data_IF_603187090566
#
_entry.id   IF_603187090566
#
_cell.length_a   1.000
_cell.length_b   1.000
_cell.length_c   1.000
_cell.angle_alpha   90.00
_cell.angle_beta   90.00
_cell.angle_gamma   90.00
#
_symmetry.space_group_name_H-M   'P 1'
#
loop_
_entity.id
_entity.type
_entity.pdbx_description
1 polymer ?
#
# COMPACT_ATOMS: atom_id res chain seq x y z
N UNK A 1 16.10 8.79 21.63
CA UNK A 1 14.46 8.76 21.31
C UNK A 1 14.74 8.99 19.65
N UNK A 2 13.89 8.46 18.63
CA UNK A 2 14.48 9.25 17.03
C UNK A 2 12.86 9.56 16.55
N UNK A 3 12.61 10.50 15.91
CA UNK A 3 11.16 11.09 16.05
C UNK A 3 11.23 10.81 14.50
N UNK A 4 9.81 10.52 14.02
CA UNK A 4 9.84 9.87 12.60
C UNK A 4 8.65 10.52 12.41
N UNK A 5 8.36 11.26 11.88
CA UNK A 5 6.72 11.91 11.42
C UNK A 5 6.18 11.26 10.04
N UNK A 6 5.23 10.39 9.89
CA UNK A 6 4.85 10.03 8.63
C UNK A 6 3.50 10.62 7.91
N UNK A 7 3.18 10.30 6.82
CA UNK A 7 2.50 10.99 5.92
C UNK A 7 0.74 10.62 6.62
N UNK A 8 0.33 11.64 6.80
CA UNK A 8 -1.03 11.54 6.89
C UNK A 8 -2.19 11.41 6.27
N UNK A 9 -1.79 11.83 4.93
CA UNK A 9 -2.67 11.71 4.00
C UNK A 9 -3.35 10.56 2.61
N UNK A 10 -2.42 9.50 3.10
CA UNK A 10 -2.95 8.27 2.31
C UNK A 10 -2.67 6.98 3.11
N UNK A 11 -4.00 6.38 3.17
CA UNK A 11 -3.48 4.81 3.64
C UNK A 11 -2.77 3.87 3.22
N UNK A 12 -2.17 3.97 1.74
CA UNK A 12 -0.86 3.25 1.46
C UNK A 12 0.23 3.84 2.01
N UNK A 13 0.46 5.45 1.73
CA UNK A 13 1.49 5.79 2.56
C UNK A 13 2.11 5.35 3.80
N UNK A 14 0.94 5.94 5.07
CA UNK A 14 1.02 5.82 5.82
C UNK A 14 1.17 4.24 6.61
N UNK A 15 0.77 3.24 6.05
CA UNK A 15 1.17 1.88 6.19
C UNK A 15 2.28 1.74 5.93
N UNK A 16 2.76 1.64 4.53
CA UNK A 16 4.17 1.49 4.78
C UNK A 16 5.40 2.59 5.41
N UNK A 17 4.95 3.22 5.40
CA UNK A 17 5.96 4.23 6.52
C UNK A 17 5.97 3.95 8.32
N UNK A 18 4.84 3.37 8.62
CA UNK A 18 4.46 2.83 9.64
C UNK A 18 5.51 1.41 9.87
N UNK A 19 5.49 0.42 8.45
CA UNK A 19 6.06 -1.08 8.67
C UNK A 19 7.36 -0.57 8.30
N UNK A 20 7.77 0.43 7.34
CA UNK A 20 9.41 0.71 7.35
C UNK A 20 9.72 1.77 8.44
N UNK A 21 9.06 2.11 9.35
CA UNK A 21 9.70 2.36 10.69
C UNK A 21 10.13 1.43 11.79
N UNK A 22 9.04 0.77 11.83
CA UNK A 22 9.23 -0.82 13.07
C UNK A 22 10.29 -1.29 12.20
N UNK A 23 10.15 -1.71 10.83
CA UNK A 23 11.30 -2.56 10.28
C UNK A 23 13.01 -1.94 10.65
N UNK A 24 12.92 -0.44 10.62
CA UNK A 24 14.05 0.34 10.37
C UNK A 24 15.10 0.06 11.96
N UNK A 25 13.89 0.11 13.24
CA UNK A 25 14.01 -0.42 14.12
C UNK A 25 14.93 -0.98 14.70
N UNK A 26 14.63 -2.18 13.71
CA UNK A 26 15.22 -3.28 13.95
C UNK A 26 16.79 -3.55 13.31
N UNK A 27 17.10 -2.37 12.52
CA UNK A 27 18.52 -2.72 12.35
C UNK A 27 19.55 -1.58 13.22
N UNK A 28 18.24 -0.31 13.33
CA UNK A 28 19.26 0.72 14.34
C UNK A 28 19.22 0.64 15.47
N UNK A 29 20.41 0.29 16.36
CA UNK A 29 20.11 -0.21 18.15
C UNK A 29 19.95 0.59 18.73
N UNK A 30 18.57 1.71 18.64
CA UNK A 30 17.65 2.66 19.06
C UNK A 30 16.01 1.88 19.04
N UNK A 31 15.69 1.62 20.18
CA UNK A 31 14.70 0.65 20.66
C UNK A 31 13.44 2.09 20.76
N UNK A 32 13.48 3.42 20.98
CA UNK A 32 13.13 4.34 21.59
C UNK A 32 13.19 5.43 20.13
N UNK A 33 12.12 4.58 19.53
CA UNK A 33 11.21 5.55 18.31
C UNK A 33 9.62 6.29 18.22
N UNK A 34 9.53 7.36 18.25
CA UNK A 34 7.96 7.75 18.57
C UNK A 34 7.88 8.18 17.11
N UNK A 35 6.24 7.69 16.72
CA UNK A 35 6.05 7.86 15.58
C UNK A 35 4.99 8.80 14.91
N UNK A 36 5.19 10.03 15.25
CA UNK A 36 4.70 11.73 14.67
C UNK A 36 3.49 11.37 14.24
N UNK A 37 1.93 11.41 14.15
CA UNK A 37 0.93 12.19 14.18
C UNK A 37 0.55 12.97 14.47
N UNK A 38 -0.24 14.60 13.72
CA UNK A 38 -0.92 14.89 14.52
C UNK A 38 -2.31 14.17 14.93
N UNK A 39 -2.88 15.00 16.14
CA UNK A 39 -4.02 14.28 16.74
C UNK A 39 -5.22 14.69 15.32
N UNK A 40 -6.27 13.84 15.06
CA UNK A 40 -6.88 13.42 14.40
C UNK A 40 -8.00 14.50 14.12
N UNK A 41 -8.29 15.48 14.92
CA UNK A 41 -9.13 16.08 15.34
C UNK A 41 -8.95 17.49 13.73
N UNK A 42 -7.37 17.85 14.31
CA UNK A 42 -6.56 18.59 13.51
C UNK A 42 -7.09 18.53 11.65
N UNK A 43 -7.46 17.57 11.46
CA UNK A 43 -8.10 17.40 10.13
C UNK A 43 -9.38 18.72 9.40
N UNK A 44 -9.48 19.76 9.77
CA UNK A 44 -10.75 20.93 9.79
C UNK A 44 -9.94 21.38 8.72
N UNK A 45 -11.17 21.56 8.19
CA UNK A 45 -10.88 22.89 6.84
C UNK A 45 -10.31 23.75 6.87
N UNK A 46 -10.00 24.48 8.09
CA UNK A 46 -8.76 25.39 8.40
C UNK A 46 -7.90 24.90 7.97
N UNK A 47 -7.34 23.41 8.11
CA UNK A 47 -6.05 23.76 7.86
C UNK A 47 -5.40 23.04 6.10
N UNK A 48 -6.70 22.51 5.47
CA UNK A 48 -7.26 22.51 4.11
C UNK A 48 -6.44 21.04 3.81
N UNK A 49 -7.05 20.06 5.00
CA UNK A 49 -6.21 18.57 5.19
C UNK A 49 -6.72 17.68 5.03
N UNK A 50 -7.27 16.77 4.59
CA UNK A 50 -7.92 15.42 4.52
C UNK A 50 -6.81 14.02 5.96
N UNK A 51 -7.33 13.99 6.66
CA UNK A 51 -6.26 12.54 6.89
C UNK A 51 -7.12 10.93 6.05
N UNK A 52 -6.34 10.62 5.72
CA UNK A 52 -6.53 8.87 5.41
C UNK A 52 -7.60 8.18 6.10
N UNK A 53 -7.44 7.46 7.49
CA UNK A 53 -7.72 6.69 8.10
C UNK A 53 -7.71 7.03 9.67
N UNK A 54 -8.43 6.80 10.26
CA UNK A 54 -8.69 6.94 11.61
C UNK A 54 -7.86 5.99 12.49
N UNK A 55 -8.32 4.52 11.95
CA UNK A 55 -7.85 3.45 12.83
C UNK A 55 -6.37 3.38 12.73
N UNK A 56 -5.85 3.54 11.25
CA UNK A 56 -4.38 3.74 11.48
C UNK A 56 -3.86 4.62 12.26
N UNK A 57 -4.60 5.51 12.73
CA UNK A 57 -4.13 7.14 13.75
C UNK A 57 -4.12 6.41 14.77
N UNK A 58 -5.22 5.79 15.14
CA UNK A 58 -5.32 5.08 16.36
C UNK A 58 -4.10 3.54 16.52
N UNK A 59 -3.97 2.92 15.59
CA UNK A 59 -2.98 1.69 15.61
C UNK A 59 -1.10 2.86 15.94
N UNK A 60 -1.01 4.01 15.42
CA UNK A 60 0.08 4.94 15.30
C UNK A 60 0.15 4.84 17.10
N UNK A 61 -0.81 5.21 17.17
CA UNK A 61 -0.95 5.94 19.15
C UNK A 61 -0.63 5.16 20.10
N UNK A 62 -1.46 3.24 20.01
CA UNK A 62 -1.29 2.63 20.58
C UNK A 62 0.26 1.90 20.47
N UNK A 63 1.00 2.02 19.11
CA UNK A 63 2.31 1.47 19.27
C UNK A 63 3.15 2.30 19.97
N UNK A 64 3.02 4.01 19.84
CA UNK A 64 3.46 4.68 20.36
C UNK A 64 3.21 4.70 22.06
N UNK A 65 2.32 4.21 22.36
CA UNK A 65 1.94 3.72 23.84
C UNK A 65 2.80 2.52 24.70
N UNK A 66 2.96 1.60 23.73
CA UNK A 66 3.65 0.26 23.85
C UNK A 66 5.00 0.99 24.06
N UNK A 67 5.56 1.47 23.18
CA UNK A 67 7.45 2.02 22.95
C UNK A 67 7.46 2.41 24.29
N UNK A 68 6.62 3.61 24.17
CA UNK A 68 6.93 5.42 25.04
C UNK A 68 6.06 4.86 26.45
N UNK A 69 5.07 4.34 26.76
CA UNK A 69 4.18 4.66 27.67
C UNK A 69 3.46 6.03 27.45
N UNK A 70 2.35 5.53 27.55
CA UNK A 70 1.09 6.66 27.54
C UNK A 70 0.83 8.25 27.98
N UNK A 71 1.97 8.30 28.82
CA UNK A 71 2.10 9.77 29.04
C UNK A 71 3.53 10.32 28.46
N UNK A 72 4.09 9.78 28.11
CA UNK A 72 5.19 10.55 27.04
C UNK A 72 5.16 10.73 25.61
N UNK A 73 4.05 9.23 25.41
CA UNK A 73 3.60 9.64 23.86
C UNK A 73 2.91 10.72 23.61
N UNK A 74 1.48 10.89 25.03
CA UNK A 74 1.15 12.00 24.71
C UNK A 74 1.71 13.45 24.98
N UNK A 75 3.09 13.35 25.67
CA UNK A 75 3.87 14.65 25.24
C UNK A 75 3.97 15.11 24.10
N UNK A 76 4.98 14.11 23.35
CA UNK A 76 5.26 13.97 22.11
C UNK A 76 4.31 14.40 21.15
N UNK A 77 2.67 13.59 21.08
CA UNK A 77 1.85 14.40 20.22
C UNK A 77 1.32 15.46 20.70
N UNK A 78 0.73 16.11 21.66
CA UNK A 78 1.13 17.42 21.49
C UNK A 78 2.39 18.48 20.95
N UNK A 79 3.18 18.09 21.03
CA UNK A 79 4.46 18.66 20.64
C UNK A 79 4.27 19.00 19.28
N UNK A 80 4.48 17.54 18.66
CA UNK A 80 4.34 17.40 17.14
C UNK A 80 3.21 18.38 16.21
N UNK A 81 2.05 17.99 17.39
CA UNK A 81 0.79 18.50 16.56
C UNK A 81 0.80 20.12 16.35
N UNK A 82 1.29 20.86 17.64
CA UNK A 82 1.86 22.57 17.76
C UNK A 82 2.98 22.66 16.78
N UNK A 83 3.76 21.66 16.53
CA UNK A 83 4.38 21.89 15.21
C UNK A 83 4.03 21.89 13.89
N UNK A 84 3.24 20.59 13.52
CA UNK A 84 2.59 20.62 12.81
C UNK A 84 1.57 21.56 12.17
N UNK A 85 0.87 22.34 13.01
CA UNK A 85 -0.27 23.53 12.77
C UNK A 85 0.80 24.44 12.59
N UNK A 86 1.84 24.76 13.17
CA UNK A 86 2.87 26.20 12.77
C UNK A 86 3.19 25.75 11.19
N UNK A 87 3.87 24.49 10.93
CA UNK A 87 4.62 24.30 9.74
C UNK A 87 3.19 24.33 8.43
N UNK A 88 1.86 24.41 8.75
CA UNK A 88 0.68 23.88 7.58
C UNK A 88 0.04 25.43 7.47
N UNK A 89 0.55 25.90 8.85
CA UNK A 89 0.08 27.76 8.41
C UNK A 89 1.44 28.23 7.34
N UNK A 90 2.10 28.26 7.98
CA UNK A 90 3.44 28.54 7.20
C UNK A 90 3.30 27.98 5.62
N UNK A 91 3.15 27.09 5.17
CA UNK A 91 2.62 26.42 4.10
C UNK A 91 2.02 27.34 3.54
N UNK A 92 0.72 27.38 4.16
CA UNK A 92 -0.66 28.00 3.39
C UNK A 92 -0.15 29.34 2.60
N UNK A 93 0.60 29.74 3.85
CA UNK A 93 0.79 31.65 3.34
C UNK A 93 1.69 31.56 2.86
N UNK A 94 2.88 30.82 2.79
CA UNK A 94 4.08 30.77 1.23
C UNK A 94 3.31 30.46 0.08
N UNK A 95 2.14 29.19 0.07
CA UNK A 95 1.47 29.32 -0.72
C UNK A 95 1.23 30.23 -1.73
N UNK A 96 0.45 31.19 -0.62
CA UNK A 96 -0.55 32.24 -1.10
C UNK A 96 0.19 32.94 -1.98
N UNK A 97 1.26 33.34 -1.16
CA UNK A 97 2.46 34.38 -1.84
C UNK A 97 2.91 33.77 -3.07
N UNK A 98 3.73 32.85 -3.41
CA UNK A 98 3.58 32.10 -4.75
C UNK A 98 2.50 32.16 -5.46
N UNK A 99 1.41 32.06 -5.51
CA UNK A 99 0.16 31.96 -6.17
C UNK A 99 -0.19 33.67 -6.51
N UNK A 100 0.39 34.83 -5.36
CA UNK A 100 0.03 35.98 -6.06
C UNK A 100 1.26 36.72 -6.77
N UNK A 101 2.39 36.12 -6.80
CA UNK A 101 3.86 36.32 -7.38
C UNK A 101 4.05 35.55 -8.38
N UNK A 102 3.06 35.09 -8.90
CA UNK A 102 3.25 33.49 -10.17
C UNK A 102 4.87 33.29 -9.84
N UNK A 103 4.97 32.66 -8.79
CA UNK A 103 6.11 31.74 -8.34
C UNK A 103 5.90 30.52 -9.71
N UNK A 104 6.98 30.45 -10.14
CA UNK A 104 7.30 28.69 -11.10
C UNK A 104 6.80 27.93 -10.52
N UNK A 105 5.83 27.10 -11.11
CA UNK A 105 5.44 25.54 -10.68
C UNK A 105 6.01 24.93 -10.07
N UNK A 106 7.41 24.44 -10.73
CA UNK A 106 8.26 23.85 -10.18
C UNK A 106 9.11 23.87 -8.96
N UNK A 107 8.88 25.29 -8.70
CA UNK A 107 9.13 25.88 -6.95
C UNK A 107 8.40 25.63 -6.35
N UNK A 108 6.69 26.13 -6.90
CA UNK A 108 6.05 25.58 -6.13
C UNK A 108 5.62 24.07 -5.42
N UNK A 109 5.76 23.19 -6.26
CA UNK A 109 5.44 21.37 -6.51
C UNK A 109 6.84 21.10 -5.50
N UNK A 110 8.20 21.97 -5.50
CA UNK A 110 9.36 21.57 -4.72
C UNK A 110 8.89 21.76 -3.48
N UNK A 111 8.20 23.00 -2.72
CA UNK A 111 7.81 23.71 -1.62
C UNK A 111 7.30 22.86 -0.69
N UNK A 112 5.66 23.07 -1.71
CA UNK A 112 4.63 21.62 -1.76
C UNK A 112 5.45 20.14 -0.96
N UNK A 113 6.28 19.90 -1.58
CA UNK A 113 7.04 18.23 -1.38
C UNK A 113 7.11 18.84 0.26
N UNK A 114 7.91 19.53 0.27
CA UNK A 114 8.85 19.75 1.93
C UNK A 114 8.17 20.24 3.00
N UNK A 115 7.08 20.68 2.49
CA UNK A 115 6.49 21.67 3.80
C UNK A 115 5.18 21.59 3.91
N UNK A 116 4.49 21.21 2.75
CA UNK A 116 2.78 20.56 2.90
C UNK A 116 2.62 19.71 4.09
N UNK A 117 3.43 18.83 4.62
CA UNK A 117 3.25 18.25 6.05
C UNK A 117 4.87 18.22 6.70
N UNK A 118 5.41 18.07 7.85
CA UNK A 118 6.67 18.01 8.50
C UNK A 118 7.02 16.23 8.30
N UNK A 119 7.93 16.50 7.85
CA UNK A 119 9.23 15.35 7.30
C UNK A 119 10.17 15.24 8.50
N UNK A 120 10.06 14.92 9.41
CA UNK A 120 11.03 14.57 10.69
C UNK A 120 11.68 13.51 10.33
N UNK A 121 12.67 12.94 10.54
CA UNK A 121 13.22 11.93 10.04
C UNK A 121 13.19 10.92 9.47
N UNK A 122 12.18 11.47 7.93
CA UNK A 122 12.01 10.93 6.98
C UNK A 122 13.27 10.37 6.22
N UNK A 123 14.52 10.78 5.87
CA UNK A 123 15.53 10.49 4.96
C UNK A 123 16.14 9.28 6.08
N UNK A 124 15.78 9.42 6.88
CA UNK A 124 16.86 7.93 7.35
C UNK A 124 15.68 6.69 7.49
N UNK A 125 14.37 6.94 7.27
CA UNK A 125 13.22 6.10 7.06
C UNK A 125 13.74 5.13 6.14
N UNK A 126 14.56 5.83 4.52
CA UNK A 126 15.23 5.38 3.48
C UNK A 126 15.95 4.78 3.46
N UNK A 127 16.87 4.90 4.31
CA UNK A 127 18.59 5.36 4.91
C UNK A 127 18.61 3.75 4.06
N UNK A 128 19.51 3.12 3.08
CA UNK A 128 19.54 2.37 2.44
C UNK A 128 20.64 1.36 3.41
N UNK A 129 21.47 1.72 4.22
CA UNK A 129 22.54 0.96 5.23
C UNK A 129 22.45 -0.47 4.94
N UNK A 130 21.13 -0.86 5.80
CA UNK A 130 20.46 -2.10 6.01
C UNK A 130 20.53 -3.08 4.36
N UNK A 131 20.49 -2.25 3.33
CA UNK A 131 20.35 -3.38 2.28
C UNK A 131 21.81 -3.67 2.10
N UNK A 132 23.06 -3.00 2.54
CA UNK A 132 24.69 -3.78 2.33
C UNK A 132 24.32 -5.00 3.06
N UNK A 133 23.40 -5.47 4.28
CA UNK A 133 23.37 -6.86 4.76
C UNK A 133 23.20 -8.11 4.32
N UNK A 134 23.83 -9.36 4.04
CA UNK A 134 23.19 -10.24 3.67
C UNK A 134 21.34 -10.73 3.60
N UNK A 135 21.12 -11.06 2.32
CA UNK A 135 19.38 -11.85 2.60
C UNK A 135 19.12 -12.65 3.91
N UNK A 136 20.35 -13.25 4.25
CA UNK A 136 20.53 -14.30 5.77
C UNK A 136 20.17 -13.33 6.59
N UNK A 137 20.98 -12.79 6.77
CA UNK A 137 20.97 -11.69 8.34
C UNK A 137 19.57 -10.71 8.54
N UNK A 138 19.24 -10.17 7.50
CA UNK A 138 18.26 -9.77 7.26
C UNK A 138 16.69 -10.62 7.95
N UNK A 139 16.74 -11.18 6.68
CA UNK A 139 15.46 -12.68 7.24
C UNK A 139 15.77 -13.19 9.03
N UNK A 140 17.07 -12.96 9.38
CA UNK A 140 17.16 -13.83 10.88
C UNK A 140 16.84 -12.51 11.56
N UNK A 141 16.87 -11.96 11.39
CA UNK A 141 16.65 -10.11 12.58
C UNK A 141 15.04 -10.18 11.88
N UNK A 142 14.47 -10.43 11.08
CA UNK A 142 12.73 -10.54 10.89
C UNK A 142 12.13 -11.60 11.82
N UNK A 143 12.96 -12.81 11.57
CA UNK A 143 12.38 -13.82 12.42
C UNK A 143 12.39 -13.92 13.83
N UNK A 144 13.25 -12.77 14.68
CA UNK A 144 13.24 -12.53 15.80
C UNK A 144 12.59 -10.93 16.36
N UNK A 145 12.26 -10.75 15.05
CA UNK A 145 11.68 -9.10 15.19
C UNK A 145 10.88 -9.35 16.19
N UNK A 146 10.48 -7.99 17.21
CA UNK A 146 9.32 -8.02 18.19
C UNK A 146 7.90 -7.52 17.10
N UNK A 147 8.35 -7.19 15.57
CA UNK A 147 7.06 -6.39 14.92
C UNK A 147 5.95 -7.43 14.91
N UNK A 148 5.69 -8.17 14.72
CA UNK A 148 3.99 -8.65 15.16
C UNK A 148 3.90 -8.94 16.44
N UNK A 149 4.36 -8.81 17.53
CA UNK A 149 3.94 -8.89 18.57
C UNK A 149 3.24 -7.48 19.01
N UNK A 150 3.88 -6.07 18.54
CA UNK A 150 4.23 -4.66 18.56
C UNK A 150 2.21 -4.43 18.24
N UNK A 151 2.48 -4.93 16.66
CA UNK A 151 1.62 -4.88 16.12
C UNK A 151 0.06 -5.60 16.38
N UNK A 152 0.03 -6.90 16.87
CA UNK A 152 -0.65 -8.03 17.14
C UNK A 152 -1.74 -7.33 18.75
N UNK A 153 -0.31 -6.50 19.98
CA UNK A 153 -0.71 -5.84 20.87
C UNK A 153 -1.42 -4.69 20.66
N UNK A 154 -1.55 -4.04 19.96
CA UNK A 154 -1.72 -2.86 19.20
C UNK A 154 -2.73 -2.51 18.72
N UNK A 155 -3.34 -3.82 18.01
CA UNK A 155 -4.34 -4.52 17.11
C UNK A 155 -5.39 -4.59 18.30
N UNK A 156 -4.79 -5.55 19.50
CA UNK A 156 -6.07 -5.55 20.58
C UNK A 156 -6.55 -4.58 21.39
N UNK A 157 -6.34 -3.76 21.72
CA UNK A 157 -6.11 -2.10 22.26
C UNK A 157 -6.84 -1.48 20.74
N UNK A 158 -6.97 -1.40 19.97
CA UNK A 158 -7.81 -1.06 18.72
C UNK A 158 -9.26 -1.55 18.83
N UNK A 159 -8.99 -3.37 19.17
CA UNK A 159 -10.71 -3.91 18.59
C UNK A 159 -11.40 -3.49 20.10
N UNK A 160 -10.18 -3.55 21.37
CA UNK A 160 -11.32 -3.01 22.64
C UNK A 160 -12.04 -1.96 22.50
N UNK A 161 -11.13 -0.82 21.78
CA UNK A 161 -11.88 0.50 21.82
C UNK A 161 -13.28 0.87 20.57
N UNK A 162 -13.03 -0.44 19.90
CA UNK A 162 -13.57 -0.07 18.50
C UNK A 162 -14.69 -1.20 18.94
N UNK A 163 -14.66 -1.79 19.83
CA UNK A 163 -15.96 -2.81 20.25
C UNK A 163 -17.29 -1.40 20.33
N UNK A 164 -17.24 -0.63 21.21
CA UNK A 164 -18.38 0.15 21.75
C UNK A 164 -18.70 0.88 20.34
N UNK A 165 -18.02 1.25 19.49
CA UNK A 165 -18.12 1.86 17.93
C UNK A 165 -19.02 0.67 17.26
N UNK A 166 -18.14 -0.69 17.29
CA UNK A 166 -18.96 -1.66 16.28
C UNK A 166 -20.50 -2.03 17.16
N UNK A 167 -20.78 -2.46 18.40
CA UNK A 167 -21.94 -2.18 18.86
C UNK A 167 -22.96 -1.80 18.71
N UNK A 168 -22.52 -0.54 18.15
CA UNK A 168 -23.74 0.66 17.85
C UNK A 168 -24.38 0.53 15.96
N UNK A 169 -23.39 0.01 15.25
CA UNK A 169 -23.84 -0.10 14.16
C UNK A 169 -23.58 -1.60 13.20
N UNK A 170 -22.63 -2.43 13.65
CA UNK A 170 -22.42 -3.86 12.78
C UNK A 170 -21.77 -4.83 13.58
N UNK A 171 -22.86 -5.38 15.01
CA UNK A 171 -22.15 -6.44 15.77
C UNK A 171 -22.52 -7.39 15.49
N UNK A 172 -23.66 -7.74 14.57
CA UNK A 172 -24.45 -8.94 14.16
C UNK A 172 -23.11 -9.79 12.90
N UNK A 173 -23.34 -8.21 12.46
CA UNK A 173 -22.11 -8.79 11.13
C UNK A 173 -20.94 -8.86 11.38
N UNK A 174 -20.42 -8.19 12.76
CA UNK A 174 -18.78 -8.30 13.34
C UNK A 174 -18.83 -10.00 13.69
N UNK A 175 -19.78 -10.39 14.52
CA UNK A 175 -20.10 -11.54 15.08
C UNK A 175 -19.87 -12.59 14.10
N UNK A 176 -19.97 -12.62 13.32
CA UNK A 176 -19.93 -14.04 12.50
C UNK A 176 -17.83 -13.80 11.91
N UNK A 177 -17.19 -13.42 12.28
CA UNK A 177 -15.36 -13.41 12.10
C UNK A 177 -15.18 -15.04 12.55
N UNK A 178 -16.25 -16.09 12.48
CA UNK A 178 -16.00 -17.09 12.82
C UNK A 178 -15.50 -18.11 11.86
N UNK A 179 -15.84 -17.86 10.32
CA UNK A 179 -15.94 -17.80 9.14
C UNK A 179 -14.01 -17.02 9.03
N UNK A 180 -13.23 -17.70 7.88
CA UNK A 180 -12.07 -17.12 7.42
C UNK A 180 -12.48 -15.65 6.66
N UNK A 181 -11.81 -14.16 6.76
CA UNK A 181 -12.26 -13.12 6.33
C UNK A 181 -11.71 -13.16 4.59
N UNK A 182 -12.21 -12.53 3.60
CA UNK A 182 -11.98 -12.20 2.56
C UNK A 182 -11.64 -10.97 2.43
N UNK A 183 -10.74 -10.32 2.06
CA UNK A 183 -11.11 -8.60 2.17
C UNK A 183 -10.86 -8.69 0.16
N UNK A 184 -11.95 -8.16 -0.52
CA UNK A 184 -11.94 -7.56 -1.57
C UNK A 184 -11.81 -6.04 -1.61
N UNK A 185 -10.94 -5.34 -2.24
CA UNK A 185 -10.69 -4.05 -2.71
C UNK A 185 -11.15 -3.55 -3.86
N UNK A 186 -12.15 -3.24 -4.49
CA UNK A 186 -12.50 -2.64 -5.97
C UNK A 186 -11.76 -0.96 -5.91
N UNK A 187 -11.25 -0.60 -7.10
CA UNK A 187 -11.01 0.90 -7.36
C UNK A 187 -11.71 0.89 -8.98
N UNK A 188 -12.91 1.87 -8.67
CA UNK A 188 -13.36 2.80 -10.07
C UNK A 188 -12.66 3.97 -10.65
N UNK A 189 -13.44 4.39 -11.44
CA UNK A 189 -13.12 5.92 -11.95
C UNK A 189 -13.55 7.10 -11.15
N UNK A 190 -14.60 6.47 -10.58
CA UNK A 190 -14.71 8.11 -9.29
C UNK A 190 -13.79 7.85 -8.39
N UNK A 191 -12.48 6.93 -8.08
CA UNK A 191 -11.32 6.95 -6.96
C UNK A 191 -10.45 8.51 -7.40
N UNK A 192 -10.44 9.64 -6.10
CA UNK A 192 -10.10 10.73 -6.00
C UNK A 192 -10.04 11.53 -7.68
N UNK A 193 -11.36 11.45 -8.36
CA UNK A 193 -11.46 12.34 -9.86
C UNK A 193 -10.10 11.97 -10.45
N UNK A 194 -9.29 10.76 -10.67
CA UNK A 194 -8.79 10.22 -11.63
C UNK A 194 -8.45 10.32 -13.10
N UNK A 195 -8.28 11.44 -13.55
CA UNK A 195 -8.53 11.98 -14.93
C UNK A 195 -7.37 10.70 -15.61
N UNK A 196 -5.96 10.74 -15.32
CA UNK A 196 -5.12 9.84 -16.16
C UNK A 196 -4.39 8.05 -15.34
N UNK A 197 -5.38 7.76 -14.08
CA UNK A 197 -4.66 6.91 -13.37
C UNK A 197 -5.59 5.78 -13.92
N UNK A 198 -7.05 6.21 -14.94
CA UNK A 198 -7.98 4.86 -15.34
C UNK A 198 -7.37 3.48 -15.34
N UNK A 199 -5.65 3.22 -15.55
CA UNK A 199 -5.31 2.04 -15.59
C UNK A 199 -5.13 0.88 -14.31
N UNK A 200 -5.37 2.07 -13.05
CA UNK A 200 -5.41 0.89 -12.17
C UNK A 200 -7.01 0.46 -11.64
N UNK A 201 -7.95 0.79 -11.95
CA UNK A 201 -8.94 0.39 -11.94
C UNK A 201 -9.25 -1.27 -11.87
N UNK A 202 -10.67 -1.19 -11.50
CA UNK A 202 -11.47 -2.73 -11.70
C UNK A 202 -13.09 -2.78 -11.66
N UNK A 203 -13.18 -3.29 -12.34
CA UNK A 203 -14.68 -2.97 -12.74
C UNK A 203 -15.09 -4.26 -11.42
N UNK A 204 -16.37 -3.57 -10.47
CA UNK A 204 -16.73 -4.55 -9.40
C UNK A 204 -17.79 -5.54 -10.19
N UNK A 205 -18.18 -5.90 -11.28
CA UNK A 205 -19.22 -6.18 -12.11
C UNK A 205 -18.28 -7.79 -12.13
N UNK A 206 -17.18 -7.78 -13.02
CA UNK A 206 -16.22 -8.39 -13.50
C UNK A 206 -15.91 -9.53 -11.95
N UNK A 207 -16.22 -9.01 -11.11
CA UNK A 207 -15.51 -10.02 -9.42
C UNK A 207 -17.58 -11.10 -9.04
N UNK A 208 -18.36 -9.88 -9.60
CA UNK A 208 -19.20 -10.94 -8.99
C UNK A 208 -19.41 -12.22 -8.65
N UNK A 209 -19.49 -13.04 -10.06
CA UNK A 209 -19.25 -14.42 -9.99
C UNK A 209 -18.23 -15.16 -8.93
N UNK A 210 -17.10 -14.37 -8.60
CA UNK A 210 -16.06 -14.26 -7.72
C UNK A 210 -16.31 -14.73 -6.45
N UNK A 211 -17.03 -13.29 -6.17
CA UNK A 211 -18.00 -13.15 -5.34
C UNK A 211 -19.04 -13.85 -4.23
N UNK A 212 -19.60 -14.76 -5.15
CA UNK A 212 -20.86 -15.55 -5.10
C UNK A 212 -19.86 -17.03 -4.63
N UNK A 213 -19.12 -17.70 -5.65
CA UNK A 213 -17.72 -18.35 -5.10
C UNK A 213 -17.44 -18.50 -4.13
N UNK A 214 -17.46 -17.16 -3.46
CA UNK A 214 -16.05 -17.19 -1.95
C UNK A 214 -17.24 -17.45 -1.08
N UNK A 215 -18.42 -16.81 -1.00
CA UNK A 215 -19.92 -16.88 0.18
C UNK A 215 -19.62 -18.37 0.09
N UNK A 216 -20.24 -19.37 -1.42
CA UNK A 216 -20.52 -20.53 -1.27
C UNK A 216 -19.57 -21.67 -0.68
N UNK A 217 -18.28 -20.98 -1.08
CA UNK A 217 -17.48 -21.57 0.03
C UNK A 217 -17.26 -21.45 1.37
N UNK A 218 -18.27 -20.37 1.87
CA UNK A 218 -17.96 -20.01 3.34
C UNK A 218 -17.21 -19.09 3.76
N UNK A 219 -16.57 -18.44 2.88
CA UNK A 219 -15.88 -17.18 3.52
C UNK A 219 -17.06 -15.83 3.56
N UNK A 220 -16.07 -14.96 4.84
CA UNK A 220 -16.81 -13.97 5.07
C UNK A 220 -16.17 -13.29 4.03
N UNK A 221 -17.16 -12.49 3.24
CA UNK A 221 -16.30 -11.42 1.75
C UNK A 221 -16.69 -10.21 2.77
N UNK A 222 -15.40 -9.16 2.61
CA UNK A 222 -16.09 -7.69 2.91
C UNK A 222 -15.96 -7.07 1.36
N UNK A 223 -16.19 -6.39 1.17
CA UNK A 223 -15.92 -5.57 -0.26
C UNK A 223 -15.43 -3.74 0.81
N UNK A 224 -14.33 -3.35 0.04
CA UNK A 224 -13.71 -1.91 0.11
C UNK A 224 -13.51 -1.30 -0.81
N UNK A 225 -13.33 0.00 -0.73
CA UNK A 225 -12.45 1.00 -2.19
C UNK A 225 -14.34 1.33 -2.24
N UNK A 226 -14.57 2.16 -3.98
CA UNK A 226 -15.44 3.15 -4.30
C UNK A 226 -16.89 2.26 -3.87
N UNK A 227 -17.59 3.79 -3.68
CA UNK A 227 -18.58 3.43 -4.14
C UNK A 227 -19.49 2.87 -5.33
N UNK A 228 -20.29 2.08 -5.14
CA UNK A 228 -21.16 1.66 -6.28
C UNK A 228 -22.92 1.60 -6.06
N UNK A 229 -23.76 1.13 -7.33
CA UNK A 229 -24.59 0.69 -6.59
C UNK A 229 -25.06 -0.39 -7.70
N UNK A 230 -24.43 -1.35 -7.84
CA UNK A 230 -24.56 -2.89 -7.65
C UNK A 230 -24.89 -3.21 -6.47
N UNK A 231 -26.41 -4.54 -7.12
CA UNK A 231 -26.71 -5.47 -6.51
C UNK A 231 -25.77 -6.64 -5.76
N UNK A 232 -25.39 -6.72 -4.57
CA UNK A 232 -24.16 -7.06 -4.28
C UNK A 232 -24.91 -9.25 -4.00
N UNK A 233 -24.31 -10.06 -4.08
CA UNK A 233 -24.96 -11.36 -3.34
C UNK A 233 -24.63 -11.19 -1.52
N UNK A 234 -25.88 -12.29 -1.68
CA UNK A 234 -26.27 -11.84 -0.47
C UNK A 234 -25.24 -12.39 0.57
N UNK A 235 -25.21 -11.73 2.50
CA UNK A 235 -24.07 -12.67 2.90
C UNK A 235 -22.74 -11.26 2.83
N UNK A 236 -22.17 -10.65 1.57
CA UNK A 236 -21.20 -9.34 1.71
C UNK A 236 -21.66 -8.42 2.61
N UNK A 237 -20.53 -7.62 3.56
CA UNK A 237 -20.09 -7.13 3.84
C UNK A 237 -19.67 -5.65 3.34
N UNK A 238 -20.92 -4.84 2.81
CA UNK A 238 -20.36 -3.71 1.78
C UNK A 238 -20.02 -2.48 3.19
N UNK A 239 -18.28 -2.11 2.88
CA UNK A 239 -17.90 -1.19 3.40
C UNK A 239 -18.41 0.04 2.71
N UNK A 240 -18.23 0.11 1.04
CA UNK A 240 -18.50 1.63 0.55
C UNK A 240 -19.67 1.80 0.69
N UNK A 241 -20.90 1.07 1.86
CA UNK A 241 -22.07 2.21 1.75
C UNK A 241 -21.89 3.37 2.73
N UNK A 242 -23.24 4.47 2.56
CA UNK A 242 -22.88 5.89 2.69
C UNK A 242 -23.65 5.80 4.24
N UNK A 243 -24.20 4.90 4.83
CA UNK A 243 -25.39 4.58 6.25
C UNK A 243 -24.02 4.39 7.45
N UNK A 244 -22.68 4.20 6.86
CA UNK A 244 -21.81 4.00 8.01
C UNK A 244 -20.90 4.78 7.93
N UNK A 245 -20.74 5.51 9.15
CA UNK A 245 -20.19 6.78 9.45
C UNK A 245 -18.47 6.51 9.24
N UNK A 246 -17.99 7.54 8.67
CA UNK A 246 -16.85 7.17 8.08
C UNK A 246 -15.51 7.11 8.73
N UNK A 247 -15.72 7.80 9.93
CA UNK A 247 -14.51 6.83 11.15
C UNK A 247 -14.86 5.24 11.50
N UNK A 248 -15.80 5.06 11.74
CA UNK A 248 -16.01 3.70 11.81
C UNK A 248 -16.26 2.99 10.50
N UNK A 249 -16.65 3.17 9.33
CA UNK A 249 -15.51 2.45 8.11
C UNK A 249 -14.19 2.61 8.06
N UNK A 250 -13.58 3.34 8.23
CA UNK A 250 -12.16 3.45 8.83
C UNK A 250 -11.73 2.77 9.51
N UNK A 251 -11.90 2.09 10.42
CA UNK A 251 -11.53 1.68 11.48
C UNK A 251 -11.95 0.28 11.34
N UNK A 252 -13.02 -0.07 10.80
CA UNK A 252 -13.67 -1.49 10.41
C UNK A 252 -12.42 -2.07 9.40
N UNK A 253 -12.08 -0.71 8.17
CA UNK A 253 -11.51 -1.12 7.14
C UNK A 253 -9.87 -1.99 7.94
N UNK A 254 -9.42 -1.29 9.09
CA UNK A 254 -8.06 -1.77 9.46
C UNK A 254 -8.04 -3.10 9.81
N UNK A 255 -9.33 -3.42 10.61
CA UNK A 255 -9.90 -4.55 11.58
C UNK A 255 -10.19 -5.75 10.27
N UNK A 256 -10.67 -5.83 9.38
CA UNK A 256 -11.08 -6.72 8.65
C UNK A 256 -9.84 -7.11 7.77
N UNK A 257 -8.69 -6.18 7.42
CA UNK A 257 -7.84 -6.65 6.84
C UNK A 257 -6.62 -7.17 7.83
N UNK A 258 -6.48 -6.80 8.92
CA UNK A 258 -5.37 -7.58 9.75
C UNK A 258 -5.95 -8.52 10.06
N UNK A 259 -7.20 -9.13 9.82
CA UNK A 259 -7.66 -10.28 10.00
C UNK A 259 -8.26 -11.32 8.73
N UNK A 260 -7.79 -11.09 7.39
CA UNK A 260 -8.46 -11.17 6.70
C UNK A 260 -7.13 -12.79 6.42
N UNK A 261 -7.98 -13.68 5.78
CA UNK A 261 -7.52 -14.72 5.31
C UNK A 261 -6.38 -14.74 3.86
N UNK A 262 -6.99 -13.74 3.34
CA UNK A 262 -6.47 -13.30 2.07
C UNK A 262 -7.21 -11.81 1.74
N UNK A 263 -6.09 -11.29 1.15
CA UNK A 263 -6.58 -9.39 0.54
C UNK A 263 -6.36 -10.11 -1.28
N UNK A 264 -7.30 -9.67 -1.97
CA UNK A 264 -7.90 -9.53 -3.19
C UNK A 264 -8.07 -8.20 -3.63
N UNK A 265 -7.26 -7.72 -4.85
CA UNK A 265 -7.47 -6.19 -4.88
C UNK A 265 -6.07 -5.53 -5.86
N UNK A 266 -6.03 -4.48 -6.35
CA UNK A 266 -5.09 -4.08 -6.85
C UNK A 266 -4.13 -3.13 -6.14
N UNK A 267 -3.14 -2.52 -7.30
CA UNK A 267 -2.16 -1.98 -6.68
C UNK A 267 -2.90 -0.68 -5.72
N UNK A 268 -2.87 -0.63 -4.67
CA UNK A 268 -3.58 0.41 -4.55
C UNK A 268 -3.36 0.39 -2.80
N UNK A 269 -3.56 2.00 -2.11
CA UNK A 269 -3.15 2.40 -0.84
C UNK A 269 -4.12 1.26 -0.24
N UNK A 270 -5.06 0.93 -0.02
CA UNK A 270 -5.18 -0.56 0.67
C UNK A 270 -4.47 -1.72 1.05
N UNK A 271 -3.85 -2.11 -0.47
CA UNK A 271 -2.96 -3.20 -0.09
C UNK A 271 -1.66 -3.07 0.75
N UNK A 272 -1.19 -1.72 1.12
CA UNK A 272 0.02 -1.02 1.81
C UNK A 272 -0.56 -2.22 3.35
N UNK A 273 -1.66 -1.47 3.69
CA UNK A 273 -2.49 -2.02 4.64
C UNK A 273 -2.54 -3.47 4.92
N UNK A 274 -2.73 -4.55 3.95
CA UNK A 274 -2.34 -5.82 3.96
C UNK A 274 -0.85 -6.28 4.23
N UNK A 275 -0.09 -5.24 3.54
CA UNK A 275 1.30 -5.85 4.04
C UNK A 275 1.78 -5.48 5.56
N UNK A 276 1.24 -4.34 5.56
CA UNK A 276 2.06 -3.93 7.21
C UNK A 276 0.84 -5.22 8.34
N UNK A 277 0.38 -5.46 7.89
CA UNK A 277 0.05 -7.08 8.76
C UNK A 277 0.29 -8.46 8.43
N UNK A 278 0.96 -8.28 7.35
CA UNK A 278 1.78 -9.72 6.48
C UNK A 278 0.70 -10.71 5.92
N UNK A 279 -0.28 -9.69 5.75
CA UNK A 279 -1.78 -10.52 4.92
C UNK A 279 -1.47 -11.18 3.56
N UNK A 280 -1.77 -12.64 3.06
CA UNK A 280 -1.27 -13.12 1.74
C UNK A 280 -2.23 -11.84 1.07
N UNK A 281 -1.85 -11.50 -0.68
CA UNK A 281 -2.57 -10.60 -1.57
C UNK A 281 -2.53 -11.31 -2.45
N UNK A 282 -3.67 -11.08 -3.30
CA UNK A 282 -4.08 -11.78 -4.60
C UNK A 282 -4.21 -10.32 -5.33
N UNK A 283 -3.42 -9.57 -6.24
CA UNK A 283 -3.31 -9.01 -6.71
C UNK A 283 -3.83 -8.94 -7.98
N UNK A 284 -4.82 -8.47 -8.67
CA UNK A 284 -5.29 -8.80 -10.27
C UNK A 284 -5.17 -6.95 -11.05
N UNK A 285 -4.94 -7.46 -11.93
CA UNK A 285 -4.87 -6.05 -12.62
C UNK A 285 -3.82 -5.18 -12.53
N UNK A 286 -2.67 -5.52 -11.93
CA UNK A 286 -1.34 -4.95 -11.67
C UNK A 286 -1.17 -4.31 -13.35
N UNK A 287 -0.43 -3.20 -12.82
CA UNK A 287 0.42 -2.22 -14.19
C UNK A 287 1.57 -1.95 -14.20
N UNK A 288 2.38 -2.33 -12.72
CA UNK A 288 3.82 -2.68 -12.92
C UNK A 288 4.39 -3.65 -11.83
N UNK A 289 4.81 -4.07 -12.06
CA UNK A 289 6.41 -4.63 -10.74
C UNK A 289 6.86 -3.81 -9.96
N UNK A 290 6.70 -2.70 -9.89
CA UNK A 290 7.82 -1.54 -8.78
C UNK A 290 6.89 -0.75 -7.86
N UNK A 291 5.17 -1.34 -8.08
CA UNK A 291 4.08 -0.34 -7.14
C UNK A 291 3.87 -0.88 -5.63
N UNK A 292 4.34 -2.44 -5.97
CA UNK A 292 4.32 -3.12 -4.50
C UNK A 292 5.49 -3.19 -3.47
N UNK A 293 5.11 -2.97 -2.45
CA UNK A 293 5.91 -2.99 -1.49
C UNK A 293 5.64 -4.66 -0.28
N UNK A 294 6.29 -5.69 -0.97
CA UNK A 294 5.61 -6.98 -0.85
C UNK A 294 6.66 -7.66 1.06
N UNK A 295 6.33 -6.54 1.83
CA UNK A 295 7.44 -7.56 3.00
C UNK A 295 6.11 -8.70 3.56
N UNK A 296 7.03 -9.91 3.49
CA UNK A 296 6.57 -11.09 4.26
C UNK A 296 5.48 -11.44 3.72
N UNK A 297 4.53 -11.28 3.05
CA UNK A 297 3.67 -11.53 2.99
C UNK A 297 3.40 -11.68 1.44
N UNK A 298 2.73 -13.10 1.37
CA UNK A 298 3.05 -14.00 0.34
C UNK A 298 1.99 -13.21 -0.99
N UNK A 299 2.76 -13.12 -2.10
CA UNK A 299 1.27 -12.35 -3.27
C UNK A 299 1.54 -13.19 -4.61
N UNK A 300 0.63 -13.08 -5.24
CA UNK A 300 0.44 -13.49 -6.33
C UNK A 300 0.18 -12.15 -6.83
N UNK A 301 1.00 -11.35 -8.54
CA UNK A 301 0.46 -10.82 -8.94
C UNK A 301 0.24 -11.17 -10.29
N UNK A 302 -1.21 -10.42 -11.01
CA UNK A 302 -1.70 -10.80 -12.08
C UNK A 302 -1.53 -9.28 -12.68
N UNK A 303 -0.64 -9.14 -13.42
CA UNK A 303 -0.22 -7.91 -14.76
C UNK A 303 -1.70 -7.78 -15.77
N UNK A 304 -2.02 -6.58 -15.72
CA UNK A 304 -3.04 -6.39 -17.09
C UNK A 304 -2.53 -6.89 -18.50
N UNK A 305 -3.36 -7.50 -19.44
CA UNK A 305 -2.52 -7.50 -20.68
C UNK A 305 -1.36 -6.44 -20.95
N UNK A 306 -0.39 -6.44 -21.90
CA UNK A 306 0.37 -5.18 -22.64
C UNK A 306 -0.16 -5.09 -23.62
N UNK A 307 -0.40 -3.62 -24.04
CA UNK A 307 -0.48 -4.00 -25.68
C UNK A 307 0.35 -4.20 -26.63
N UNK A 308 -0.64 -4.85 -27.81
CA UNK A 308 -0.08 -5.46 -28.93
C UNK A 308 1.22 -4.84 -29.38
N UNK A 309 1.08 -3.85 -29.70
CA UNK A 309 2.24 -2.95 -29.80
C UNK A 309 3.64 -2.64 -29.52
N UNK A 310 3.89 -3.47 -28.30
CA UNK A 310 4.74 -3.26 -27.24
C UNK A 310 5.24 -4.63 -26.43
N UNK A 311 6.75 -4.95 -26.78
CA UNK A 311 7.42 -5.59 -26.30
C UNK A 311 7.42 -5.97 -24.97
N UNK A 312 7.76 -7.38 -24.25
CA UNK A 312 7.71 -7.31 -22.66
C UNK A 312 9.04 -6.76 -21.90
N UNK A 313 9.90 -6.71 -23.19
CA UNK A 313 11.44 -5.76 -22.78
C UNK A 313 11.20 -4.39 -23.05
N UNK A 314 10.53 -3.79 -23.59
CA UNK A 314 9.65 -2.56 -24.24
C UNK A 314 9.07 -2.28 -22.76
N UNK A 315 7.73 -2.74 -22.55
CA UNK A 315 7.09 -2.86 -21.22
C UNK A 315 8.02 -2.69 -20.14
N UNK A 316 8.98 -3.54 -19.17
CA UNK A 316 9.68 -3.60 -18.59
C UNK A 316 10.66 -1.98 -18.08
N UNK A 317 11.35 -1.62 -19.64
CA UNK A 317 11.71 -0.36 -19.39
C UNK A 317 11.07 0.65 -19.21
N UNK A 318 9.70 0.84 -19.14
CA UNK A 318 8.43 1.82 -19.22
C UNK A 318 7.98 1.34 -18.05
N UNK A 319 8.44 0.30 -17.30
CA UNK A 319 7.39 0.16 -15.52
C UNK A 319 8.09 1.00 -14.38
N UNK A 320 8.57 1.88 -14.11
CA UNK A 320 9.15 2.50 -13.03
C UNK A 320 7.95 3.80 -13.03
N UNK A 321 6.76 3.72 -13.68
CA UNK A 321 5.28 4.24 -13.65
C UNK A 321 5.66 5.89 -12.43
N UNK A 322 5.85 5.52 -11.15
CA UNK A 322 5.64 6.37 -10.26
C UNK A 322 7.33 7.35 -10.40
N UNK A 323 8.12 6.97 -10.43
CA UNK A 323 9.28 7.00 -10.62
C UNK A 323 9.80 8.42 -11.35
N UNK A 324 9.23 7.76 -12.78
CA UNK A 324 9.06 8.78 -14.38
C UNK A 324 7.97 9.59 -14.19
N UNK A 325 7.00 9.21 -13.42
CA UNK A 325 5.96 10.12 -13.45
C UNK A 325 6.44 11.74 -12.48
N UNK A 326 6.75 11.28 -11.29
CA UNK A 326 7.53 12.07 -10.40
C UNK A 326 8.31 13.23 -11.17
N UNK A 327 9.49 12.15 -12.01
CA UNK A 327 10.78 13.18 -12.46
C UNK A 327 10.04 13.69 -14.22
N UNK A 328 9.01 13.50 -14.72
CA UNK A 328 8.63 13.80 -15.97
C UNK A 328 7.49 14.76 -15.96
N UNK A 329 6.63 14.47 -14.63
CA UNK A 329 5.33 15.89 -14.23
C UNK A 329 6.58 16.89 -14.00
N UNK A 330 7.72 17.02 -13.89
CA UNK A 330 8.49 18.22 -14.15
C UNK A 330 8.94 18.84 -15.65
N UNK A 331 8.94 17.81 -16.37
CA UNK A 331 8.75 17.76 -17.88
C UNK A 331 8.07 17.89 -19.11
N UNK A 332 7.05 17.30 -18.67
CA UNK A 332 5.47 16.96 -19.88
C UNK A 332 4.86 16.28 -19.47
N UNK A 333 3.33 16.49 -19.56
CA UNK A 333 2.43 15.62 -18.84
C UNK A 333 1.65 14.79 -20.16
N UNK A 334 2.03 14.65 -21.12
CA UNK A 334 1.06 14.42 -22.12
C UNK A 334 1.71 12.37 -22.75
N UNK A 335 2.45 11.62 -22.03
CA UNK A 335 3.09 10.97 -22.53
C UNK A 335 2.77 9.53 -22.19
N UNK A 336 2.08 9.42 -21.08
CA UNK A 336 1.70 8.14 -19.81
C UNK A 336 0.47 7.43 -20.38
N UNK A 337 0.50 7.55 -21.33
CA UNK A 337 -0.97 6.32 -21.93
C UNK A 337 -0.76 4.80 -21.76
N UNK A 338 -1.58 4.53 -20.67
CA UNK A 338 -1.62 3.12 -20.06
C UNK A 338 -0.71 1.66 -21.35
N UNK A 339 0.20 1.55 -20.94
CA UNK A 339 1.13 0.47 -21.72
C UNK A 339 0.17 -1.04 -21.98
N UNK A 340 -0.37 -1.35 -20.66
CA UNK A 340 -1.52 -2.53 -20.47
C UNK A 340 -2.78 -2.04 -21.05
N UNK A 341 -3.41 -2.67 -21.75
CA UNK A 341 -4.66 -3.12 -22.00
C UNK A 341 -5.80 -3.19 -21.37
N UNK A 342 -7.20 -3.04 -21.55
CA UNK A 342 -7.91 -3.17 -20.64
C UNK A 342 -8.06 -4.41 -19.55
N UNK A 343 -8.93 -4.44 -18.54
CA UNK A 343 -9.17 -5.40 -17.40
C UNK A 343 -9.17 -6.67 -17.71
N UNK A 344 -8.60 -7.49 -16.38
CA UNK A 344 -8.49 -8.81 -16.86
C UNK A 344 -9.94 -9.12 -17.06
N UNK A 345 -10.08 -10.57 -17.85
CA UNK A 345 -11.21 -11.26 -18.31
C UNK A 345 -12.33 -11.72 -16.89
N UNK A 346 -13.37 -11.70 -17.01
CA UNK A 346 -14.16 -12.43 -15.65
C UNK A 346 -13.93 -13.79 -15.55
N UNK A 347 -13.65 -14.27 -16.36
CA UNK A 347 -13.41 -15.98 -16.73
C UNK A 347 -12.01 -16.36 -16.01
N UNK A 348 -11.33 -15.56 -16.83
CA UNK A 348 -9.85 -15.87 -15.86
C UNK A 348 -9.71 -15.05 -14.61
N UNK A 349 -10.41 -14.04 -13.97
CA UNK A 349 -10.50 -13.94 -12.49
C UNK A 349 -11.03 -14.79 -11.82
N UNK A 350 -12.12 -15.19 -12.03
CA UNK A 350 -12.81 -15.97 -11.42
C UNK A 350 -12.27 -17.68 -11.27
N UNK A 351 -11.91 -17.86 -12.67
CA UNK A 351 -10.57 -19.47 -12.62
C UNK A 351 -9.50 -18.70 -11.51
N UNK A 352 -8.94 -18.33 -11.88
CA UNK A 352 -7.38 -17.45 -10.54
C UNK A 352 -8.05 -17.31 -9.19
N UNK A 353 -9.00 -16.97 -8.68
CA UNK A 353 -9.55 -17.22 -7.74
C UNK A 353 -10.31 -18.53 -7.16
N UNK A 354 -10.64 -19.12 -8.02
CA UNK A 354 -11.47 -20.53 -7.63
C UNK A 354 -10.19 -21.19 -7.35
N UNK A 355 -9.36 -21.13 -8.16
CA UNK A 355 -8.17 -21.91 -8.20
C UNK A 355 -6.95 -21.67 -6.45
N UNK A 356 -6.92 -20.48 -6.29
CA UNK A 356 -6.34 -20.56 -5.41
C UNK A 356 -7.30 -20.47 -3.60
N UNK A 357 -8.67 -20.77 -3.67
CA UNK A 357 -8.84 -20.92 -2.61
C UNK A 357 -9.61 -22.85 -2.57
N UNK A 358 -10.12 -23.33 -3.49
CA UNK A 358 -10.82 -24.59 -3.31
C UNK A 358 -10.30 -25.51 -2.29
N UNK A 359 -11.52 -26.27 -1.46
CA UNK A 359 -10.94 -27.06 -0.23
C UNK A 359 -10.41 -28.25 -0.30
N UNK A 360 -9.96 -28.49 -2.04
CA UNK A 360 -9.30 -29.84 -1.55
C UNK A 360 -7.82 -29.79 -1.23
N UNK A 361 -7.06 -28.45 -1.49
CA UNK A 361 -6.12 -28.18 -0.81
C UNK A 361 -5.99 -27.79 0.57
N UNK A 362 -6.50 -28.89 1.32
CA UNK A 362 -6.61 -28.73 2.82
C UNK A 362 -5.28 -28.34 3.57
N UNK A 363 -5.19 -27.10 4.55
CA UNK A 363 -4.31 -26.67 5.63
C UNK A 363 -2.70 -26.29 4.42
N UNK A 364 -3.34 -24.50 4.61
CA UNK A 364 -1.83 -23.63 4.56
C UNK A 364 -1.14 -24.46 3.39
N UNK A 365 -0.86 -25.09 2.38
CA UNK A 365 -0.15 -25.35 1.99
C UNK A 365 0.20 -24.52 0.95
N UNK A 366 -0.95 -24.00 0.48
CA UNK A 366 -0.64 -23.08 -0.83
C UNK A 366 0.00 -21.87 -0.90
N UNK A 367 -0.15 -21.30 0.47
CA UNK A 367 1.31 -19.92 0.89
C UNK A 367 1.98 -20.57 1.33
N UNK A 368 2.05 -21.39 2.57
CA UNK A 368 3.24 -21.50 3.08
C UNK A 368 4.17 -22.77 2.53
N UNK A 369 3.84 -23.55 1.41
CA UNK A 369 4.80 -24.20 0.59
C UNK A 369 4.90 -23.48 -0.14
N UNK A 370 6.23 -22.95 -0.54
CA UNK A 370 6.86 -22.09 -1.82
C UNK A 370 6.06 -22.62 -2.96
N UNK A 371 5.50 -21.68 -3.56
CA UNK A 371 4.67 -22.00 -4.94
C UNK A 371 5.41 -22.96 -5.82
N UNK A 372 5.28 -24.33 -5.47
CA UNK A 372 6.13 -24.92 -6.08
C UNK A 372 5.31 -25.84 -7.14
N UNK A 373 4.05 -25.40 -7.21
CA UNK A 373 3.86 -25.32 -9.02
C UNK A 373 3.47 -24.07 -8.95
N UNK A 374 4.57 -23.39 -9.58
CA UNK A 374 4.46 -22.48 -10.71
C UNK A 374 3.54 -23.00 -11.91
N UNK A 375 3.45 -23.99 -11.79
CA UNK A 375 2.31 -25.09 -12.75
C UNK A 375 0.64 -25.11 -12.46
N UNK A 376 0.59 -24.56 -11.54
CA UNK A 376 -1.20 -24.62 -10.87
C UNK A 376 -1.47 -23.29 -12.22
N UNK A 377 -0.79 -21.59 -11.86
CA UNK A 377 -1.06 -20.65 -13.07
C UNK A 377 -0.79 -21.53 -14.78
N UNK A 378 -0.34 -21.72 -14.41
CA UNK A 378 1.00 -22.15 -15.73
C UNK A 378 0.29 -23.48 -16.29
N UNK A 379 -0.99 -23.31 -16.44
CA UNK A 379 -1.15 -23.92 -17.96
C UNK A 379 -0.72 -23.00 -18.88
N UNK A 380 -1.46 -23.28 -20.07
CA UNK A 380 -1.11 -22.21 -21.15
C UNK A 380 -1.31 -21.05 -21.32
N UNK A 381 -1.96 -20.68 -20.26
CA UNK A 381 -2.72 -19.33 -19.93
C UNK A 381 -1.77 -18.44 -19.30
N UNK A 382 -0.86 -18.01 -18.69
CA UNK A 382 0.04 -16.71 -17.91
C UNK A 382 1.81 -17.71 -17.93
N UNK A 383 2.31 -16.11 -18.43
CA UNK A 383 3.84 -16.82 -18.43
C UNK A 383 4.52 -16.23 -16.69
N UNK A 384 5.36 -16.85 -16.47
CA UNK A 384 5.84 -16.42 -14.66
C UNK A 384 6.60 -15.43 -15.39
N UNK A 385 7.24 -13.99 -14.61
CA UNK A 385 8.23 -13.57 -15.46
C UNK A 385 9.06 -13.89 -14.27
N UNK A 386 10.14 -13.91 -15.04
CA UNK A 386 11.50 -14.39 -14.28
C UNK A 386 12.21 -13.18 -12.98
N UNK A 387 12.03 -13.32 -11.81
CA UNK A 387 13.24 -12.46 -11.35
C UNK A 387 14.24 -12.21 -11.20
N UNK A 388 15.13 -12.62 -12.06
CA UNK A 388 16.67 -12.49 -11.90
C UNK A 388 16.27 -11.18 -13.03
N UNK A 389 16.04 -11.60 -14.54
CA UNK A 389 15.51 -10.82 -15.28
C UNK A 389 14.84 -9.24 -14.58
N UNK A 390 13.36 -9.44 -13.83
CA UNK A 390 13.25 -7.74 -13.39
C UNK A 390 14.30 -7.21 -12.00
N UNK A 391 14.86 -8.41 -11.85
CA UNK A 391 15.86 -7.32 -11.09
C UNK A 391 17.23 -6.40 -11.36
N UNK A 392 17.72 -7.31 -12.64
CA UNK A 392 18.85 -6.73 -13.71
C UNK A 392 18.26 -5.59 -14.06
N UNK A 393 16.85 -5.27 -14.90
CA UNK A 393 16.42 -4.29 -15.20
C UNK A 393 16.07 -3.15 -14.30
N UNK A 394 15.56 -3.86 -13.00
CA UNK A 394 15.46 -2.38 -12.19
C UNK A 394 16.68 -1.89 -11.61
N UNK A 395 17.65 -2.93 -11.38
CA UNK A 395 19.14 -2.06 -10.71
C UNK A 395 19.09 -1.33 -12.07
N UNK A 396 19.53 -2.25 -13.46
CA UNK A 396 19.99 -0.71 -14.94
C UNK A 396 19.04 0.24 -14.68
N UNK A 397 17.97 0.56 -14.36
CA UNK A 397 17.38 1.57 -14.42
C UNK A 397 17.34 2.49 -13.46
N UNK A 398 18.07 2.11 -11.57
CA UNK A 398 18.25 2.81 -11.17
C UNK A 398 20.07 3.53 -11.41
N UNK A 399 20.90 2.60 -11.50
CA UNK A 399 21.79 3.39 -12.07
C UNK A 399 21.84 4.36 -13.50
N UNK A 400 20.76 4.27 -14.68
CA UNK A 400 20.47 5.46 -15.28
C UNK A 400 19.86 6.71 -14.67
N UNK A 401 18.87 6.49 -13.03
CA UNK A 401 18.52 7.67 -12.74
C UNK A 401 19.80 8.21 -11.66
N UNK A 402 20.51 7.44 -10.91
CA UNK A 402 20.89 7.96 -10.12
C UNK A 402 22.42 8.90 -11.44
N UNK A 403 22.70 8.76 -13.12
CA UNK A 403 22.97 9.68 -13.43
C UNK A 403 22.74 10.89 -13.49
N UNK A 404 21.56 10.66 -14.57
CA UNK A 404 20.32 11.91 -14.51
C UNK A 404 19.88 12.65 -12.55
N UNK A 405 20.10 12.04 -11.93
CA UNK A 405 19.47 12.89 -10.62
C UNK A 405 21.00 13.32 -10.06
N UNK A 406 22.16 13.14 -10.69
CA UNK A 406 23.61 13.71 -10.38
C UNK A 406 23.87 15.42 -11.24
N UNK A 407 22.54 14.94 -12.09
CA UNK A 407 22.99 15.85 -13.22
C UNK A 407 21.64 17.09 -12.44
N UNK A 408 20.85 17.01 -12.14
CA UNK A 408 19.75 18.33 -11.18
C UNK A 408 20.47 18.20 -9.45
N UNK A 409 21.61 19.03 -9.31
CA UNK A 409 21.72 18.97 -8.30
C UNK A 409 20.91 20.20 -7.27
N UNK A 410 19.74 20.61 -7.77
CA UNK A 410 18.82 21.58 -7.14
C UNK A 410 17.88 20.41 -6.67
N UNK A 411 17.52 19.31 -7.02
CA UNK A 411 16.46 18.18 -6.76
C UNK A 411 17.32 17.17 -6.36
N UNK A 412 18.52 16.69 -5.71
CA UNK A 412 19.43 15.84 -5.80
C UNK A 412 18.89 14.92 -4.07
N UNK A 413 18.53 16.06 -3.13
CA UNK A 413 18.20 14.95 -2.37
C UNK A 413 16.57 14.57 -2.32
N UNK A 414 15.54 15.12 -2.81
CA UNK A 414 14.78 14.80 -2.73
C UNK A 414 14.19 13.57 -4.21
N UNK A 415 14.98 13.84 -5.00
CA UNK A 415 15.37 12.21 -6.18
C UNK A 415 16.34 11.06 -5.36
N UNK A 416 16.78 11.58 -4.62
CA UNK A 416 17.72 10.21 -4.52
C UNK A 416 16.98 9.51 -2.99
N UNK A 417 15.90 10.23 -2.34
CA UNK A 417 14.89 9.70 -1.47
C UNK A 417 13.28 9.24 -2.18
N UNK A 418 13.39 8.95 -3.14
CA UNK A 418 12.71 8.54 -4.06
C UNK A 418 13.01 7.58 -4.59
N UNK A 419 14.43 7.50 -5.33
CA UNK A 419 15.23 6.84 -5.39
C UNK A 419 15.39 5.63 -4.43
N UNK A 420 15.85 5.88 -3.33
CA UNK A 420 16.09 4.84 -2.16
C UNK A 420 15.23 4.22 -1.63
N UNK A 421 13.83 4.82 -1.53
CA UNK A 421 12.11 4.20 -1.32
C UNK A 421 12.02 3.27 -2.42
N UNK A 422 12.19 3.40 -3.56
CA UNK A 422 12.00 2.38 -4.78
C UNK A 422 13.13 1.08 -4.68
N UNK A 423 14.26 1.74 -4.56
CA UNK A 423 15.68 0.56 -3.39
C UNK A 423 14.68 -0.26 -2.70
N UNK A 424 14.30 0.23 -1.89
CA UNK A 424 14.06 -0.45 -0.64
C UNK A 424 12.63 -1.51 -0.78
N UNK A 425 11.83 -0.96 -1.61
CA UNK A 425 10.44 -1.52 -1.95
C UNK A 425 10.95 -2.96 -3.08
N UNK A 426 11.95 -2.96 -3.62
CA UNK A 426 12.35 -3.16 -4.95
C UNK A 426 13.17 -4.83 -3.97
N UNK A 427 13.89 -3.91 -3.26
CA UNK A 427 14.71 -4.95 -2.00
C UNK A 427 13.54 -5.99 -1.56
N UNK A 428 12.40 -5.33 -1.05
CA UNK A 428 11.89 -6.60 0.37
C UNK A 428 10.41 -7.01 -0.89
N UNK A 429 10.02 -6.73 -1.88
CA UNK A 429 9.83 -7.41 -2.79
C UNK A 429 10.36 -8.64 -3.74
N UNK A 430 11.66 -8.42 -4.04
CA UNK A 430 12.53 -9.41 -4.45
C UNK A 430 13.16 -9.85 -3.32
N UNK A 431 13.64 -9.31 -2.49
CA UNK A 431 14.48 -10.84 -1.57
C UNK A 431 13.85 -11.54 -0.76
N UNK A 432 12.74 -11.00 -0.30
CA UNK A 432 12.32 -12.64 0.48
C UNK A 432 11.41 -13.91 -0.25
N UNK A 433 11.64 -13.71 -1.52
CA UNK A 433 10.54 -14.66 -2.04
C UNK A 433 9.37 -14.55 -1.91
N UNK A 434 8.74 -13.63 -1.86
CA UNK A 434 7.69 -13.55 -1.34
C UNK A 434 6.49 -13.05 -2.49
N UNK A 435 7.37 -12.95 -3.37
CA UNK A 435 6.07 -12.41 -4.70
C UNK A 435 6.06 -13.48 -5.73
N UNK A 436 5.16 -13.95 -6.28
CA UNK A 436 5.19 -14.08 -7.94
C UNK A 436 4.56 -13.09 -8.99
N UNK A 437 5.09 -13.06 -9.94
CA UNK A 437 4.31 -12.21 -11.00
C UNK A 437 4.44 -12.69 -12.68
N UNK A 438 2.98 -12.92 -12.88
CA UNK A 438 2.38 -13.32 -14.14
C UNK A 438 1.98 -12.32 -15.30
N UNK A 439 2.36 -12.62 -15.85
CA UNK A 439 1.27 -11.99 -17.28
C UNK A 439 0.40 -13.16 -18.22
N UNK A 440 -1.18 -12.91 -19.04
CA UNK A 440 -1.61 -13.54 -19.39
C UNK A 440 -1.17 -13.81 -21.18
N UNK A 441 -0.93 -15.09 -21.05
CA UNK A 441 -0.46 -15.60 -22.47
C UNK A 441 -1.00 -15.14 -23.47
N UNK A 442 -2.31 -14.93 -23.72
CA UNK A 442 -3.13 -14.27 -24.59
C UNK A 442 -2.93 -13.32 -25.74
N UNK A 443 -1.40 -13.02 -25.59
CA UNK A 443 -0.65 -11.76 -26.47
C UNK A 443 0.54 -11.39 -26.07
N UNK A 444 1.81 -12.64 -25.43
CA UNK A 444 2.87 -12.58 -25.47
C UNK A 444 3.66 -13.67 -26.63
N UNK A 445 3.69 -12.80 -28.52
CA UNK A 445 4.55 -13.52 -29.25
C UNK A 445 6.05 -13.57 -28.10
#
# INVERSE_FOLDING_TARGET
MRVVSLLPYSVGNLSEEIHQCLFSCLFLSNTDTYYALPYYFLNSSFLQYKSCNYGLFLLVDYINYYNLGFAKANIFKFLYSFYFIFSRILYLVMRYIFCKFHVSKSIVDNFKFWFSFPRLGYSSLWDCGYVQHSDEYIRKKLDESPIDSILSASLECLMSDAKSFIDNYLFDQFKDIGNPVIVLHTRSSFYHSDGNRRNRNMSLVNYLSSIQFLIDQGFCVVLCGDRHNLILPAGVIDLTRDDIPAKTRELLLVLYISKAFLYIGTQSGPVDLAYLFTIPCLLLNCIDVTHVYAYRSPNINIIKPIKPNISLVQWIDLMPYDILQNLNSIADSTVYGSYNDFELDPELIYSVISSIVTPNNKQNSLFNSKISDQKVLAGDRFFHLDRKLISDKFFELVRTWDSQINAMPGYKRILQTYMNRAVVRFYFTMAFDSSSWYLPLSKVD
#
